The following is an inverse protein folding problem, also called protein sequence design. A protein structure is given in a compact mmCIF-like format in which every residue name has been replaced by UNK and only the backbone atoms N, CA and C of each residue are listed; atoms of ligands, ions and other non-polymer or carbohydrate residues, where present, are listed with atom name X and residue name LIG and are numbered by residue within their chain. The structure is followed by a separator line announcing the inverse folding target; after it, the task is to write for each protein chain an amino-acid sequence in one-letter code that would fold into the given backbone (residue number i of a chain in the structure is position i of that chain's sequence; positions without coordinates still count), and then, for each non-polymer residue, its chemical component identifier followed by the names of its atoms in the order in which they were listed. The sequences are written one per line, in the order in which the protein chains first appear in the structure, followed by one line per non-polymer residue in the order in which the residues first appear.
data_IF_549908011244
#
_entry.id   IF_549908011244
#
_cell.length_a   1.000
_cell.length_b   1.000
_cell.length_c   1.000
_cell.angle_alpha   90.00
_cell.angle_beta   90.00
_cell.angle_gamma   90.00
#
_symmetry.space_group_name_H-M   'P 1'
#
loop_
_entity.id
_entity.type
_entity.pdbx_description
1 polymer ?
#
# COMPACT_ATOMS: atom_id res chain seq x y z
N UNK A 1 -12.70 -9.71 5.97
CA UNK A 1 -11.99 -9.83 6.70
C UNK A 1 -11.33 -12.04 6.17
N UNK A 2 -10.60 -12.55 6.71
CA UNK A 2 -10.48 -14.66 6.68
C UNK A 2 -10.44 -14.62 7.94
N UNK A 3 -10.55 -15.84 8.16
CA UNK A 3 -10.94 -16.81 9.36
C UNK A 3 -9.26 -16.52 10.04
N UNK A 4 -8.31 -16.55 9.04
CA UNK A 4 -6.72 -16.19 9.44
C UNK A 4 -6.67 -15.11 9.48
N UNK A 5 -7.55 -13.88 9.83
CA UNK A 5 -7.21 -12.70 10.21
C UNK A 5 -6.38 -11.84 9.14
N UNK A 6 -6.32 -12.18 7.43
CA UNK A 6 -6.49 -11.16 6.75
C UNK A 6 -7.33 -10.21 6.28
N UNK A 7 -6.87 -8.84 6.09
CA UNK A 7 -8.09 -7.93 5.85
C UNK A 7 -7.83 -7.56 4.52
N UNK A 8 -9.20 -6.72 3.81
CA UNK A 8 -9.00 -6.02 2.99
C UNK A 8 -10.38 -5.18 3.25
N UNK A 9 -9.57 -3.96 2.64
CA UNK A 9 -10.59 -2.92 3.09
C UNK A 9 -11.09 -2.23 1.58
N UNK A 10 -12.54 -1.55 1.63
CA UNK A 10 -12.79 -1.22 0.23
C UNK A 10 -13.37 0.19 0.62
N UNK A 11 -12.90 1.38 -0.10
CA UNK A 11 -13.40 2.86 0.45
C UNK A 11 -13.88 3.02 -1.08
N UNK A 12 -14.91 2.73 -1.17
CA UNK A 12 -15.92 3.07 -2.56
C UNK A 12 -16.22 4.08 -3.28
N UNK A 13 -15.88 5.07 -2.50
CA UNK A 13 -16.33 6.31 -2.96
C UNK A 13 -15.05 6.97 -4.02
N UNK A 14 -13.91 6.99 -3.20
CA UNK A 14 -12.49 7.15 -3.66
C UNK A 14 -11.50 6.30 -4.52
N UNK A 15 -12.39 4.78 -4.84
CA UNK A 15 -11.78 4.17 -5.62
C UNK A 15 -10.54 3.40 -5.04
N UNK A 16 -10.30 3.27 -3.26
CA UNK A 16 -8.84 2.56 -2.93
C UNK A 16 -9.49 1.22 -1.97
N UNK A 17 -8.42 0.69 -2.50
CA UNK A 17 -8.80 -1.11 -1.65
C UNK A 17 -7.10 -1.22 -1.17
N UNK A 18 -7.44 -2.02 -0.20
CA UNK A 18 -6.17 -1.61 0.76
C UNK A 18 -5.91 -3.40 1.11
N UNK A 19 -5.23 -4.40 1.01
CA UNK A 19 -5.31 -5.39 1.83
C UNK A 19 -3.59 -5.83 1.83
N UNK A 20 -3.75 -6.34 3.01
CA UNK A 20 -2.71 -7.13 4.66
C UNK A 20 -3.26 -8.79 4.58
N UNK A 21 -2.25 -9.18 4.37
CA UNK A 21 -2.05 -10.68 4.74
C UNK A 21 -2.35 -10.80 6.07
N UNK A 22 -2.10 -12.27 6.26
CA UNK A 22 -2.29 -12.42 8.11
C UNK A 22 -0.54 -11.81 8.49
N UNK A 23 0.45 -12.10 8.06
CA UNK A 23 1.57 -12.07 8.55
C UNK A 23 1.99 -10.47 8.43
N UNK A 24 1.74 -9.92 7.28
CA UNK A 24 1.50 -8.75 6.84
C UNK A 24 3.23 -8.39 6.14
N UNK A 25 3.36 -10.04 5.73
CA UNK A 25 4.60 -9.88 4.31
C UNK A 25 4.02 -10.09 3.37
N UNK A 26 2.85 -9.63 2.94
CA UNK A 26 2.37 -9.05 1.88
C UNK A 26 1.22 -8.09 1.87
N UNK A 27 1.41 -7.22 1.42
CA UNK A 27 0.37 -5.94 1.54
C UNK A 27 -0.01 -5.45 0.00
N UNK A 28 -0.85 -4.93 -0.35
CA UNK A 28 -1.28 -4.09 -1.54
C UNK A 28 -2.40 -2.95 -1.22
N UNK A 29 -1.87 -1.83 -2.13
CA UNK A 29 -2.72 -0.83 -2.14
C UNK A 29 -2.81 -0.26 -3.83
N UNK A 30 -4.47 -0.05 -3.70
CA UNK A 30 -4.87 0.40 -5.18
C UNK A 30 -5.19 1.78 -4.69
N UNK A 31 -4.99 3.21 -5.48
CA UNK A 31 -5.12 4.33 -4.98
C UNK A 31 -5.33 5.35 -6.68
N UNK A 32 -6.22 6.43 -6.83
CA UNK A 32 -6.23 6.97 -7.83
C UNK A 32 -4.62 7.44 -7.93
N UNK A 33 -3.70 7.72 -7.20
CA UNK A 33 -2.17 7.96 -6.84
C UNK A 33 -1.52 7.16 -7.87
N UNK A 34 -1.42 6.12 -7.55
CA UNK A 34 -0.58 5.23 -7.72
C UNK A 34 -1.37 3.78 -7.16
N UNK A 35 -0.62 2.15 -7.21
CA UNK A 35 -0.69 0.89 -6.87
C UNK A 35 0.91 0.93 -6.41
N UNK A 36 0.64 -0.19 -5.14
CA UNK A 36 1.82 -0.73 -4.65
C UNK A 36 1.41 -1.99 -4.03
N UNK A 37 2.29 -2.77 -4.62
CA UNK A 37 2.48 -4.05 -4.59
C UNK A 37 3.41 -4.52 -3.15
N UNK A 38 3.30 -5.27 -2.08
CA UNK A 38 4.42 -5.92 -1.43
C UNK A 38 4.12 -7.42 -1.54
N UNK A 39 5.12 -7.88 -1.51
CA UNK A 39 5.15 -9.63 -1.71
C UNK A 39 6.33 -10.27 -1.48
N UNK A 40 7.03 -10.57 0.10
CA UNK A 40 8.17 -11.11 0.71
C UNK A 40 9.03 -10.11 0.21
N UNK A 41 10.26 -10.08 -0.38
CA UNK A 41 11.07 -9.18 -0.02
C UNK A 41 11.03 -7.64 -0.93
N UNK A 42 10.39 -7.99 -1.89
CA UNK A 42 9.96 -7.00 -3.00
C UNK A 42 8.57 -6.40 -2.66
N UNK A 43 8.88 -5.15 -2.95
CA UNK A 43 7.83 -4.14 -3.72
C UNK A 43 7.75 -3.43 -5.08
N UNK A 44 6.93 -3.45 -5.78
CA UNK A 44 5.96 -3.00 -6.82
C UNK A 44 5.35 -2.05 -6.87
N UNK A 45 5.70 -0.92 -7.75
CA UNK A 45 5.18 0.81 -7.22
C UNK A 45 4.97 1.32 -8.53
N UNK A 46 3.51 1.51 -8.75
CA UNK A 46 2.90 2.22 -9.83
C UNK A 46 2.92 3.81 -9.47
N UNK A 47 3.29 5.06 -9.52
CA UNK A 47 2.69 6.16 -9.42
C UNK A 47 1.73 6.42 -10.81
N UNK A 48 0.85 6.75 -10.67
CA UNK A 48 -0.40 7.24 -11.66
C UNK A 48 -0.06 9.08 -12.12
N UNK A 49 0.43 9.38 -12.96
CA UNK A 49 0.40 10.97 -12.77
C UNK A 49 -0.70 10.97 -13.94
N UNK A 50 -1.51 12.68 -13.59
CA UNK A 50 -2.59 12.42 -13.96
C UNK A 50 -2.61 13.19 -15.50
N UNK A 51 -1.64 13.35 -15.94
CA UNK A 51 -1.16 13.83 -17.94
C UNK A 51 -0.79 12.43 -18.47
N UNK A 52 -1.04 11.71 -17.67
CA UNK A 52 -0.13 10.33 -18.36
C UNK A 52 1.10 10.09 -17.75
N UNK A 53 1.89 9.22 -18.64
CA UNK A 53 3.91 8.81 -18.34
C UNK A 53 3.76 8.67 -17.14
N UNK A 54 2.99 7.48 -16.83
CA UNK A 54 2.97 6.47 -15.08
C UNK A 54 4.53 6.33 -15.03
N UNK A 55 4.73 6.60 -13.49
CA UNK A 55 6.19 6.14 -12.77
C UNK A 55 6.13 4.89 -12.18
N UNK A 56 7.57 4.27 -12.36
CA UNK A 56 7.41 2.78 -11.82
C UNK A 56 8.94 3.01 -11.09
N UNK A 57 8.56 2.11 -9.97
CA UNK A 57 9.49 2.02 -8.69
C UNK A 57 9.86 0.04 -8.85
N UNK A 58 10.65 -0.04 -8.74
CA UNK A 58 10.58 -1.74 -7.72
C UNK A 58 12.02 -1.61 -6.82
N UNK A 59 11.03 -2.19 -5.45
CA UNK A 59 12.62 -1.96 -4.02
C UNK A 59 12.71 -3.19 -3.96
N UNK A 60 13.94 -3.64 -3.87
CA UNK A 60 14.67 -5.08 -3.84
C UNK A 60 15.82 -4.94 -3.54
N UNK A 61 16.37 -6.75 -3.53
CA UNK A 61 17.85 -6.58 -3.17
C UNK A 61 18.94 -5.62 -3.36
N UNK A 62 18.60 -5.40 -4.61
CA UNK A 62 19.92 -4.43 -5.07
C UNK A 62 19.86 -2.90 -5.36
N UNK A 63 18.64 -2.74 -4.76
CA UNK A 63 18.39 -1.13 -4.14
C UNK A 63 16.79 -0.76 -4.65
N UNK A 64 17.06 0.18 -5.13
CA UNK A 64 15.48 1.13 -6.03
C UNK A 64 15.47 1.05 -7.34
N UNK A 65 14.95 -0.03 -8.25
CA UNK A 65 15.19 0.18 -9.59
C UNK A 65 13.95 1.37 -10.18
N UNK A 66 13.55 2.15 -11.06
CA UNK A 66 13.12 3.19 -11.32
C UNK A 66 13.04 3.44 -13.18
N UNK A 67 11.78 3.77 -13.62
CA UNK A 67 11.75 4.56 -14.78
C UNK A 67 10.16 5.18 -15.02
N UNK A 68 9.76 5.47 -16.72
CA UNK A 68 8.63 6.34 -16.84
C UNK A 68 8.01 5.79 -17.89
N UNK A 69 7.03 5.17 -17.82
CA UNK A 69 6.33 4.71 -19.15
C UNK A 69 7.00 5.60 -20.52
N UNK A 70 7.11 6.53 -20.40
CA UNK A 70 7.30 7.37 -21.65
C UNK A 70 9.33 8.01 -21.83
N UNK A 71 10.08 7.16 -20.84
CA UNK A 71 11.83 6.52 -20.64
C UNK A 71 11.82 5.68 -20.91
N UNK A 72 13.29 5.59 -22.13
CA UNK A 72 13.74 4.69 -22.85
C UNK A 72 14.73 3.80 -21.75
N UNK A 73 15.06 4.26 -20.79
CA UNK A 73 15.66 3.56 -19.82
C UNK A 73 15.14 3.47 -18.80
N UNK A 74 15.18 2.44 -17.91
CA UNK A 74 15.32 1.94 -16.44
C UNK A 74 16.89 2.40 -15.61
N UNK A 75 16.56 3.17 -14.33
CA UNK A 75 17.69 3.41 -13.73
C UNK A 75 17.29 2.72 -12.22
N UNK A 76 18.66 2.21 -11.53
CA UNK A 76 18.51 1.82 -10.16
C UNK A 76 19.87 2.57 -9.74
N UNK A 77 18.89 3.12 -8.26
CA UNK A 77 19.49 3.54 -7.20
C UNK A 77 20.13 2.56 -5.68
N UNK A 78 21.47 2.67 -6.01
CA UNK A 78 21.87 1.64 -4.98
C UNK A 78 23.10 2.12 -3.81
N UNK A 79 23.96 1.73 -3.25
CA UNK A 79 25.22 1.93 -3.00
C UNK A 79 26.14 2.49 -3.49
N UNK A 80 26.25 1.87 -4.64
CA UNK A 80 27.18 2.81 -5.64
C UNK A 80 26.56 4.04 -6.01
N UNK A 81 25.14 4.46 -6.07
CA UNK A 81 24.80 5.41 -6.79
C UNK A 81 24.03 5.09 -7.70
N UNK A 82 23.61 6.11 -8.43
CA UNK A 82 22.25 5.79 -9.48
C UNK A 82 23.02 5.21 -10.87
N UNK A 83 22.39 4.02 -11.37
CA UNK A 83 23.24 3.41 -12.64
C UNK A 83 22.13 3.36 -13.77
N UNK A 84 22.62 2.82 -15.16
CA UNK A 84 21.50 2.45 -15.78
C UNK A 84 21.25 0.87 -15.39
N UNK A 85 20.01 -0.18 -15.96
CA UNK A 85 19.99 -1.34 -15.43
C UNK A 85 18.69 -1.94 -16.46
N UNK A 86 18.45 -3.27 -16.62
CA UNK A 86 17.50 -3.78 -17.63
C UNK A 86 16.40 -4.74 -16.87
N UNK A 87 16.11 -3.82 -15.57
CA UNK A 87 14.77 -4.11 -15.27
C UNK A 87 13.36 -4.33 -15.20
N UNK A 88 12.85 -5.03 -15.16
CA UNK A 88 10.71 -5.47 -15.53
C UNK A 88 10.55 -5.01 -14.42
N UNK A 89 9.24 -4.37 -14.62
CA UNK A 89 8.37 -4.09 -13.81
C UNK A 89 7.17 -4.57 -13.96
N UNK A 90 6.75 -5.38 -12.57
CA UNK A 90 5.04 -6.21 -12.49
C UNK A 90 3.78 -5.16 -13.21
N UNK A 91 3.31 -5.86 -14.02
CA UNK A 91 1.97 -5.07 -14.89
C UNK A 91 1.02 -5.64 -13.58
N UNK A 92 0.53 -4.07 -13.01
CA UNK A 92 -0.14 -4.15 -12.12
C UNK A 92 -1.81 -3.15 -12.51
N UNK A 93 -2.32 -3.85 -13.81
CA UNK A 93 -3.08 -3.51 -14.11
C UNK A 93 -4.89 -3.86 -13.56
N UNK A 94 -4.56 -5.37 -12.89
CA UNK A 94 -5.40 -6.37 -12.58
C UNK A 94 -5.91 -5.79 -10.96
N UNK A 95 -6.67 -6.25 -9.92
CA UNK A 95 -7.02 -5.84 -8.74
C UNK A 95 -5.92 -7.49 -8.00
N UNK A 96 -4.97 -6.96 -7.73
CA UNK A 96 -3.99 -8.01 -7.35
C UNK A 96 -4.32 -8.20 -5.51
N UNK A 97 -5.27 -7.14 -4.98
CA UNK A 97 -5.60 -7.13 -3.78
C UNK A 97 -6.16 -8.73 -3.25
N UNK A 98 -7.11 -8.63 -3.65
CA UNK A 98 -7.28 -10.57 -3.47
C UNK A 98 -6.31 -11.49 -3.38
N UNK A 99 -5.24 -11.39 -4.25
CA UNK A 99 -4.30 -12.42 -3.92
C UNK A 99 -3.91 -12.09 -2.81
N UNK A 100 -3.30 -11.07 -2.04
CA UNK A 100 -3.24 -10.67 -0.94
C UNK A 100 -4.05 -11.10 0.41
N UNK A 101 -5.03 -11.03 0.05
CA UNK A 101 -6.40 -11.67 1.09
C UNK A 101 -6.15 -13.16 1.31
N UNK A 102 -5.98 -13.78 -0.33
CA UNK A 102 -6.65 -15.25 -0.13
C UNK A 102 -5.55 -15.82 0.05
N UNK A 103 -4.53 -15.52 -0.61
CA UNK A 103 -3.11 -16.41 -0.64
C UNK A 103 -2.43 -17.39 0.57
N UNK A 104 -2.93 -16.52 1.80
CA UNK A 104 -2.32 -17.21 2.87
C UNK A 104 -3.54 -17.68 4.30
N UNK A 105 -4.51 -17.58 3.52
CA UNK A 105 -5.59 -17.58 4.53
C UNK A 105 -6.67 -18.90 4.35
N UNK A 106 -6.70 -19.53 4.61
CA UNK A 106 -7.66 -20.66 4.97
C UNK A 106 -9.41 -20.18 4.38
N UNK A 107 -10.06 -20.70 3.19
CA UNK A 107 -11.00 -20.33 2.55
C UNK A 107 -12.32 -21.60 2.22
N UNK A 108 -13.20 -21.25 1.45
CA UNK A 108 -13.88 -22.23 1.02
C UNK A 108 -14.70 -23.31 1.66
N UNK A 109 -15.56 -23.99 1.48
CA UNK A 109 -16.87 -24.87 2.18
C UNK A 109 -16.42 -25.12 3.44
N UNK A 110 -15.25 -25.85 3.62
CA UNK A 110 -14.77 -26.61 5.20
C UNK A 110 -14.87 -25.88 6.02
N UNK A 111 -14.53 -24.45 5.42
CA UNK A 111 -14.00 -23.09 6.84
C UNK A 111 -15.76 -22.39 7.36
N UNK A 112 -16.60 -22.78 6.86
CA UNK A 112 -17.53 -21.96 7.28
C UNK A 112 -18.06 -22.62 8.64
N UNK A 113 -18.40 -23.13 9.69
CA UNK A 113 -18.69 -23.51 10.72
C UNK A 113 -17.25 -22.41 11.67
N UNK A 114 -16.29 -22.62 11.14
CA UNK A 114 -15.01 -21.98 11.88
C UNK A 114 -15.26 -20.04 11.44
N UNK A 115 -15.87 -19.74 10.20
CA UNK A 115 -16.05 -18.08 10.02
C UNK A 115 -16.91 -18.13 10.48
N UNK A 116 -18.77 -18.92 10.59
CA UNK A 116 -19.50 -18.38 11.73
C UNK A 116 -19.38 -18.25 13.04
N UNK A 117 -18.30 -19.15 14.07
CA UNK A 117 -17.98 -19.33 15.43
C UNK A 117 -17.52 -17.63 15.54
N UNK A 118 -16.20 -17.31 14.54
CA UNK A 118 -15.81 -15.94 14.32
C UNK A 118 -16.67 -14.86 14.78
N UNK A 119 -17.76 -14.78 13.64
CA UNK A 119 -18.77 -13.91 13.75
C UNK A 119 -19.87 -13.68 14.70
N UNK A 120 -20.02 -14.88 15.25
CA UNK A 120 -20.46 -14.81 16.89
C UNK A 120 -19.98 -14.56 18.30
N UNK A 121 -18.68 -14.67 17.92
CA UNK A 121 -17.73 -13.93 18.84
C UNK A 121 -17.64 -12.30 18.73
N UNK A 122 -17.41 -11.78 17.83
CA UNK A 122 -17.77 -10.24 17.56
C UNK A 122 -17.85 -9.26 18.54
N UNK A 123 -17.48 -8.56 18.69
CA UNK A 123 -17.55 -7.71 19.80
C UNK A 123 -17.92 -5.95 19.52
N UNK A 124 -19.27 -5.64 19.55
CA UNK A 124 -19.38 -4.15 19.01
C UNK A 124 -20.01 -2.85 20.60
N UNK A 125 -19.12 -1.96 19.90
CA UNK A 125 -19.50 -0.83 20.93
C UNK A 125 -19.36 0.60 20.15
N UNK A 126 -20.31 1.29 20.56
CA UNK A 126 -20.41 3.24 19.85
C UNK A 126 -19.47 3.82 21.26
N UNK A 127 -18.77 4.54 20.73
CA UNK A 127 -18.31 5.61 21.89
C UNK A 127 -19.22 7.09 21.85
N UNK A 128 -18.90 7.43 22.89
CA UNK A 128 -19.43 8.52 23.31
C UNK A 128 -19.27 9.75 21.72
N UNK A 129 -18.12 9.53 21.14
CA UNK A 129 -17.76 10.87 20.41
C UNK A 129 -18.46 10.41 18.73
N UNK A 130 -19.36 9.03 18.89
CA UNK A 130 -19.95 8.64 17.82
C UNK A 130 -18.97 7.72 17.04
N UNK A 131 -17.86 6.86 17.20
CA UNK A 131 -17.46 6.08 16.64
C UNK A 131 -17.72 4.91 16.77
N UNK A 132 -17.99 4.10 15.23
CA UNK A 132 -18.31 2.72 15.99
C UNK A 132 -17.19 1.65 16.06
N UNK A 133 -17.20 0.78 16.85
CA UNK A 133 -16.20 -0.22 17.34
C UNK A 133 -16.21 -1.23 16.84
N UNK A 134 -15.40 -2.06 16.22
CA UNK A 134 -15.73 -3.56 16.56
C UNK A 134 -14.48 -4.24 16.80
N UNK A 135 -14.46 -5.41 17.19
CA UNK A 135 -13.66 -6.72 17.67
C UNK A 135 -13.89 -8.07 16.88
N UNK A 136 -13.21 -8.23 15.82
CA UNK A 136 -13.32 -9.62 14.86
C UNK A 136 -12.22 -10.29 14.80
N UNK A 137 -12.10 -10.93 15.73
CA UNK A 137 -10.87 -12.28 15.49
C UNK A 137 -9.42 -11.80 15.86
N UNK A 138 -9.42 -10.91 17.16
CA UNK A 138 -8.32 -10.10 17.46
C UNK A 138 -8.16 -8.71 16.93
N UNK A 139 -9.13 -8.66 15.55
CA UNK A 139 -8.64 -7.31 14.87
C UNK A 139 -9.57 -5.79 14.92
N UNK A 140 -8.99 -5.17 15.68
CA UNK A 140 -9.98 -4.01 15.84
C UNK A 140 -10.36 -2.88 14.74
N UNK A 141 -11.58 -3.03 14.49
CA UNK A 141 -11.92 -2.23 13.22
C UNK A 141 -12.66 -0.74 13.88
N UNK A 142 -12.10 0.70 14.21
CA UNK A 142 -13.19 1.50 14.43
C UNK A 142 -13.51 2.24 13.04
N UNK A 143 -14.55 3.14 13.24
CA UNK A 143 -15.43 3.68 11.80
C UNK A 143 -15.68 5.23 12.61
N UNK A 144 -15.22 6.48 12.25
CA UNK A 144 -15.65 7.70 12.64
C UNK A 144 -17.39 7.97 11.71
N UNK A 145 -17.91 9.13 12.35
CA UNK A 145 -19.28 9.49 11.58
C UNK A 145 -18.80 10.09 9.91
N UNK A 146 -17.33 10.46 9.75
CA UNK A 146 -17.27 11.14 8.35
C UNK A 146 -16.87 9.81 7.27
N UNK A 147 -16.67 8.56 8.62
CA UNK A 147 -16.41 7.40 7.35
C UNK A 147 -15.10 6.83 7.44
N UNK A 148 -13.90 7.52 8.04
CA UNK A 148 -12.68 6.80 8.11
C UNK A 148 -12.99 5.89 8.50
N UNK A 149 -12.40 5.05 8.29
CA UNK A 149 -11.92 3.41 8.59
C UNK A 149 -10.26 2.98 9.15
N UNK A 150 -10.16 2.78 10.58
CA UNK A 150 -9.11 2.09 11.04
C UNK A 150 -9.21 1.17 11.20
N UNK A 151 -7.92 -0.21 11.02
CA UNK A 151 -8.16 -1.16 11.54
C UNK A 151 -6.88 -2.08 12.24
N UNK A 152 -6.74 -2.22 12.97
CA UNK A 152 -5.20 -2.35 14.08
C UNK A 152 -5.49 -4.25 14.04
N UNK A 153 -4.27 -5.05 13.83
CA UNK A 153 -3.81 -5.88 14.72
C UNK A 153 -3.16 -5.84 15.42
N UNK A 154 -2.78 -6.78 16.53
CA UNK A 154 -1.70 -7.14 17.41
C UNK A 154 -0.67 -6.45 17.59
N UNK A 155 -0.57 -5.53 18.91
CA UNK A 155 0.38 -4.05 18.98
C UNK A 155 0.36 -2.79 18.69
N UNK A 156 -0.31 -2.36 17.60
CA UNK A 156 -0.22 -1.12 16.89
C UNK A 156 1.05 -1.14 15.47
N UNK A 157 1.19 -2.41 15.51
CA UNK A 157 2.31 -2.77 14.18
C UNK A 157 1.46 -2.99 12.70
N UNK A 158 0.56 -3.17 12.59
CA UNK A 158 -0.27 -3.77 11.09
C UNK A 158 -1.05 -2.31 11.75
N UNK A 159 -1.86 -1.56 10.66
CA UNK A 159 -2.39 -0.63 10.57
C UNK A 159 -2.76 -0.86 9.04
N UNK A 160 -3.96 -0.76 8.73
CA UNK A 160 -4.93 -0.13 7.72
C UNK A 160 -5.73 1.09 7.96
N UNK A 161 -5.85 2.44 7.26
CA UNK A 161 -6.42 3.35 7.06
C UNK A 161 -6.88 3.84 6.23
N UNK A 162 -8.19 4.46 5.73
CA UNK A 162 -8.66 4.95 4.64
C UNK A 162 -10.33 5.87 5.00
N UNK A 163 -9.84 7.65 4.12
CA UNK A 163 -10.86 8.40 4.40
C UNK A 163 -11.86 8.63 3.17
N UNK A 164 -12.93 8.30 3.39
CA UNK A 164 -14.00 8.72 2.16
C UNK A 164 -13.71 10.45 1.87
N UNK A 165 -13.58 10.80 3.20
CA UNK A 165 -13.98 12.53 3.25
C UNK A 165 -12.75 13.26 2.29
N UNK A 166 -11.16 12.84 2.27
CA UNK A 166 -9.97 13.24 1.50
C UNK A 166 -8.99 12.29 0.70
N UNK A 167 -9.69 10.97 0.31
CA UNK A 167 -9.21 10.04 -0.45
C UNK A 167 -8.23 9.47 0.32
N UNK A 168 -7.58 9.77 1.64
CA UNK A 168 -5.72 9.27 2.20
C UNK A 168 -6.30 7.72 2.14
N UNK A 169 -5.17 7.19 2.20
CA UNK A 169 -5.08 5.76 2.53
C UNK A 169 -3.56 5.70 3.17
N UNK A 170 -3.28 4.74 3.96
CA UNK A 170 -2.46 4.06 4.97
C UNK A 170 -1.96 2.35 4.83
N UNK A 171 -1.07 1.73 4.87
CA UNK A 171 -0.48 0.63 5.22
C UNK A 171 0.50 0.63 6.47
N UNK A 172 0.60 0.41 7.47
CA UNK A 172 1.94 0.21 8.05
C UNK A 172 1.54 -1.41 8.76
N UNK A 173 2.95 -2.14 8.26
CA UNK A 173 3.26 -3.20 8.75
C UNK A 173 5.12 -3.29 9.33
N UNK A 174 5.48 -4.35 10.01
CA UNK A 174 7.12 -4.06 9.93
C UNK A 174 8.09 -4.16 9.14
N UNK A 175 7.11 -4.76 7.62
CA UNK A 175 7.90 -4.56 6.22
C UNK A 175 7.46 -3.70 5.45
N UNK A 176 6.59 -2.45 5.98
CA UNK A 176 6.16 -1.39 4.49
C UNK A 176 5.17 -0.46 5.63
N UNK A 177 5.72 0.77 4.93
CA UNK A 177 4.91 2.02 5.17
C UNK A 177 4.73 2.43 4.00
N UNK A 178 3.46 2.56 3.87
CA UNK A 178 2.78 3.50 2.41
C UNK A 178 1.56 4.20 2.50
N UNK A 179 1.54 5.47 2.22
CA UNK A 179 0.77 6.50 1.99
C UNK A 179 0.10 6.65 1.29
N UNK A 180 -0.99 7.40 0.47
CA UNK A 180 -1.53 8.18 -0.61
C UNK A 180 -2.19 8.98 0.29
N UNK A 181 -2.79 10.33 -0.80
CA UNK A 181 -3.72 10.95 -0.83
C UNK A 181 -4.27 11.41 -1.87
N UNK A 182 -5.68 12.32 -1.79
CA UNK A 182 -6.33 12.94 -2.86
C UNK A 182 -6.39 14.43 -2.33
N UNK A 183 -6.29 14.42 -0.46
CA UNK A 183 -6.31 15.89 -0.41
C UNK A 183 -5.82 16.91 -0.50
N UNK A 184 -5.48 17.98 -0.03
CA UNK A 184 -4.54 19.19 -0.38
C UNK A 184 -2.95 19.18 -0.65
N UNK A 185 -2.64 17.92 -0.42
CA UNK A 185 -1.52 17.16 -0.41
C UNK A 185 -1.62 16.18 -0.91
N UNK A 186 -1.58 15.79 -2.65
CA UNK A 186 -1.38 14.70 -3.08
C UNK A 186 -0.06 13.97 -3.28
N UNK A 187 -0.14 12.98 -3.11
CA UNK A 187 0.68 12.22 -2.72
C UNK A 187 1.35 10.37 -2.72
N UNK A 188 2.34 9.70 -3.37
CA UNK A 188 2.19 8.74 -2.80
C UNK A 188 3.36 8.36 -2.25
N UNK A 189 3.65 7.68 -0.84
CA UNK A 189 4.72 7.78 -0.01
C UNK A 189 5.01 6.00 0.19
N UNK A 190 6.02 5.39 -0.47
CA UNK A 190 6.79 3.87 -0.04
C UNK A 190 7.54 3.86 0.64
N UNK A 191 7.89 3.56 2.07
CA UNK A 191 9.33 3.32 2.68
C UNK A 191 9.28 1.56 3.21
N UNK A 192 10.37 1.50 2.64
CA UNK A 192 10.47 -0.15 3.63
C UNK A 192 11.92 -0.39 4.02
N UNK A 193 12.22 -0.05 5.10
CA UNK A 193 14.05 -0.07 5.56
C UNK A 193 14.29 1.48 5.27
N UNK A 194 15.34 1.05 4.67
CA UNK A 194 16.42 2.60 4.32
C UNK A 194 15.44 3.02 2.39
N UNK A 195 14.77 1.86 1.85
CA UNK A 195 14.46 2.32 0.61
C UNK A 195 12.99 3.17 0.89
N UNK A 196 13.06 4.00 -0.09
CA UNK A 196 12.12 5.09 -0.18
C UNK A 196 11.47 5.87 -1.49
N UNK A 197 10.56 6.12 -1.80
CA UNK A 197 9.54 6.46 -2.66
C UNK A 197 8.68 7.48 -2.44
N UNK A 198 8.75 8.49 -3.35
CA UNK A 198 7.96 9.81 -2.98
C UNK A 198 7.45 10.47 -4.20
N UNK A 199 6.16 10.51 -4.70
CA UNK A 199 5.39 10.84 -6.03
C UNK A 199 4.46 11.80 -5.14
N UNK A 200 4.70 13.29 -5.63
CA UNK A 200 3.41 14.37 -5.30
C UNK A 200 2.56 14.61 -6.21
N UNK A 201 2.77 14.31 -7.94
CA UNK A 201 1.91 14.55 -8.48
C UNK A 201 2.59 14.89 -9.69
N UNK A 202 3.80 15.74 -9.60
CA UNK A 202 5.12 16.41 -10.61
C UNK A 202 6.48 15.60 -10.03
N UNK A 203 6.80 15.69 -9.10
CA UNK A 203 8.04 14.89 -8.80
C UNK A 203 8.28 13.45 -8.52
N UNK A 204 9.06 12.51 -8.61
CA UNK A 204 9.10 11.29 -8.27
C UNK A 204 10.28 11.01 -8.22
N UNK A 205 10.71 10.91 -7.14
CA UNK A 205 12.31 10.51 -6.37
C UNK A 205 12.17 9.11 -5.07
N UNK A 206 13.35 8.61 -5.98
CA UNK A 206 13.50 7.64 -5.29
C UNK A 206 14.94 7.50 -4.24
N UNK A 207 15.16 6.61 -2.89
CA UNK A 207 15.95 6.86 -2.12
C UNK A 207 16.39 5.13 -1.86
N UNK A 208 17.82 5.11 -2.22
CA UNK A 208 18.41 3.98 -0.87
C UNK A 208 19.10 4.16 -0.35
N UNK A 209 19.28 4.03 1.24
CA UNK A 209 20.42 4.92 2.30
C UNK A 209 20.11 6.18 1.78
N UNK A 210 21.64 6.29 1.17
CA UNK A 210 22.31 7.84 1.36
C UNK A 210 22.08 8.48 -0.28
N UNK A 211 21.66 7.58 -1.13
CA UNK A 211 21.47 8.32 -2.79
C UNK A 211 20.20 8.46 -3.06
N UNK A 212 19.47 9.17 -3.70
CA UNK A 212 18.76 9.28 -4.26
C UNK A 212 18.38 9.78 -6.21
N UNK A 213 17.71 9.46 -6.64
CA UNK A 213 17.24 9.62 -7.85
C UNK A 213 16.06 9.69 -7.95
N UNK A 214 15.55 10.50 -8.97
CA UNK A 214 14.29 10.53 -10.00
C UNK A 214 13.65 11.49 -11.47
N UNK A 215 12.68 11.58 -11.27
CA UNK A 215 12.28 12.15 -12.21
C UNK A 215 11.42 13.91 -11.73
N UNK A 216 12.07 14.88 -12.13
CA UNK A 216 11.70 16.29 -12.05
C UNK A 216 10.13 16.46 -12.41
N UNK A 217 9.59 17.40 -12.24
CA UNK A 217 8.12 18.02 -13.20
C UNK A 217 8.43 18.41 -14.31
N UNK A 218 9.32 18.15 -14.97
CA UNK A 218 10.14 18.19 -16.17
C UNK A 218 10.19 16.91 -17.16
N UNK A 219 10.15 15.71 -16.15
CA UNK A 219 10.53 14.49 -16.76
C UNK A 219 11.85 13.97 -16.81
N UNK A 220 12.60 14.96 -16.15
CA UNK A 220 14.64 14.95 -16.53
C UNK A 220 14.68 14.03 -15.24
N UNK A 221 15.56 13.63 -15.54
CA UNK A 221 16.19 12.57 -14.82
C UNK A 221 17.18 13.50 -13.94
N UNK A 222 17.18 13.47 -12.67
CA UNK A 222 17.84 13.89 -11.18
C UNK A 222 18.54 13.13 -10.49
N UNK A 223 19.59 12.99 -9.75
CA UNK A 223 20.70 12.70 -8.94
C UNK A 223 20.43 13.88 -8.16
N UNK A 224 21.05 13.27 -7.11
CA UNK A 224 21.03 13.95 -5.69
C UNK A 224 21.97 13.57 -4.26
#
# INVERSE_FOLDING_TARGET
MTIDGAVRLTNAKNNIILALSRSGASAALIHPNGRVYQYGSRVEIQARHQQGNNKYAKMWYKGVSFTAEQCALVYLVDAAGTRTTTDTFLDMSQDFTLNVFYNESRHGPSYVNEALSLIQAVQYWLTDDGIDNWIINNVRVSQTADGLVRVHRCSHKYQLRTSPSNGSASITSPFLHCTASLGQTQHLFVRRGERRMHFDGNSFIVRNAGHSAGFDDKNQLKVY
#
